data_IF_256650130297
#
_entry.id   IF_256650130297
#
_cell.length_a   1.000
_cell.length_b   1.000
_cell.length_c   1.000
_cell.angle_alpha   90.00
_cell.angle_beta   90.00
_cell.angle_gamma   90.00
#
_symmetry.space_group_name_H-M   'P 1'
#
loop_
_entity.id
_entity.type
_entity.pdbx_description
1 polymer ?
#
# COMPACT_ATOMS: atom_id res chain seq x y z
N UNK A 1 4.65 37.50 5.23
CA UNK A 1 5.94 38.44 4.88
C UNK A 1 6.57 37.39 3.82
N UNK A 2 7.57 37.93 3.11
CA UNK A 2 8.11 37.12 1.49
C UNK A 2 9.18 35.47 2.12
N UNK A 3 8.69 35.27 3.28
CA UNK A 3 9.16 33.68 3.68
C UNK A 3 8.15 32.76 3.62
N UNK A 4 7.27 32.79 3.51
CA UNK A 4 6.13 32.15 3.45
C UNK A 4 6.27 31.63 1.61
N UNK A 5 6.89 32.11 0.83
CA UNK A 5 7.10 32.19 -0.72
C UNK A 5 7.96 30.64 -0.43
N UNK A 6 8.89 30.33 0.10
CA UNK A 6 9.77 29.47 -0.09
C UNK A 6 9.34 28.21 0.39
N UNK A 7 8.15 28.10 1.47
CA UNK A 7 7.62 26.49 1.96
C UNK A 7 6.33 26.13 0.73
N UNK A 8 6.09 27.40 0.02
CA UNK A 8 4.74 28.01 -1.05
C UNK A 8 5.71 26.78 -1.94
N UNK A 9 6.87 27.26 -2.65
CA UNK A 9 7.43 26.95 -3.26
C UNK A 9 7.59 25.52 -3.53
N UNK A 10 8.03 24.74 -2.04
CA UNK A 10 8.63 23.35 -2.57
C UNK A 10 7.48 22.73 -1.77
N UNK A 11 6.18 23.36 -1.71
CA UNK A 11 4.85 22.28 -2.03
C UNK A 11 4.81 21.65 -3.31
N UNK A 12 4.57 22.00 -4.52
CA UNK A 12 4.56 21.73 -5.34
C UNK A 12 6.06 20.52 -5.72
N UNK A 13 7.06 21.23 -5.46
CA UNK A 13 7.83 20.43 -5.43
C UNK A 13 7.85 18.74 -4.78
N UNK A 14 7.67 18.54 -3.77
CA UNK A 14 7.08 17.86 -2.67
C UNK A 14 6.07 16.66 -3.53
N UNK A 15 4.61 17.57 -3.72
CA UNK A 15 3.82 16.86 -4.51
C UNK A 15 4.13 16.17 -5.87
N UNK A 16 5.25 16.96 -6.81
CA UNK A 16 5.56 16.21 -8.25
C UNK A 16 6.27 15.16 -7.84
N UNK A 17 7.41 15.09 -6.87
CA UNK A 17 8.32 13.98 -6.36
C UNK A 17 7.36 12.79 -6.32
N UNK A 18 6.34 13.45 -5.28
CA UNK A 18 5.91 12.35 -4.84
C UNK A 18 4.88 11.33 -5.70
N UNK A 19 4.07 11.96 -6.75
CA UNK A 19 3.18 11.72 -7.39
C UNK A 19 4.27 10.80 -8.87
N UNK A 20 5.11 11.36 -8.96
CA UNK A 20 6.01 10.70 -9.93
C UNK A 20 6.84 9.47 -9.23
N UNK A 21 7.19 9.46 -8.42
CA UNK A 21 7.90 8.00 -7.43
C UNK A 21 6.79 7.00 -6.69
N UNK A 22 5.33 7.40 -6.68
CA UNK A 22 4.06 6.84 -6.71
C UNK A 22 3.81 5.64 -8.05
N UNK A 23 4.33 6.46 -8.88
CA UNK A 23 3.65 5.50 -10.32
C UNK A 23 4.73 4.51 -10.22
N UNK A 24 6.08 4.27 -9.56
CA UNK A 24 6.95 3.00 -10.08
C UNK A 24 6.30 2.50 -8.60
N UNK A 25 6.44 3.12 -7.66
CA UNK A 25 5.89 2.23 -6.79
C UNK A 25 5.11 1.40 -6.55
N UNK A 26 3.74 1.53 -7.40
CA UNK A 26 2.35 1.12 -7.57
C UNK A 26 2.32 0.08 -8.21
N UNK A 27 3.28 -0.05 -9.24
CA UNK A 27 3.90 -1.13 -10.30
C UNK A 27 4.46 -1.76 -9.46
N UNK A 28 5.14 -1.73 -8.89
CA UNK A 28 6.01 -2.94 -7.58
C UNK A 28 5.10 -3.60 -6.83
N UNK A 29 4.20 -2.38 -5.89
CA UNK A 29 3.24 -3.10 -5.19
C UNK A 29 2.70 -4.17 -5.75
N UNK A 30 1.61 -3.80 -7.13
CA UNK A 30 0.56 -4.57 -7.27
C UNK A 30 1.77 -6.12 -7.83
N UNK A 31 2.92 -5.64 -8.43
CA UNK A 31 3.59 -6.61 -8.85
C UNK A 31 3.77 -7.72 -7.37
N UNK A 32 4.33 -7.33 -5.93
CA UNK A 32 4.26 -8.33 -5.05
C UNK A 32 2.91 -8.49 -4.10
N UNK A 33 1.93 -7.79 -4.72
CA UNK A 33 1.08 -8.37 -4.12
C UNK A 33 0.33 -9.68 -4.78
N UNK A 34 0.01 -9.38 -6.21
CA UNK A 34 0.14 -10.91 -6.88
C UNK A 34 0.91 -12.25 -6.67
N UNK A 35 2.34 -11.52 -6.22
CA UNK A 35 3.17 -12.87 -5.87
C UNK A 35 2.78 -13.24 -4.57
N UNK A 36 2.70 -12.44 -3.83
CA UNK A 36 1.81 -13.20 -1.69
C UNK A 36 1.22 -13.65 -2.31
N UNK A 37 -0.09 -13.20 -3.24
CA UNK A 37 -1.54 -14.27 -3.57
C UNK A 37 -0.86 -16.10 -3.95
N UNK A 38 -0.15 -15.84 -4.89
CA UNK A 38 0.13 -17.07 -5.26
C UNK A 38 0.75 -17.70 -4.61
N UNK A 39 1.57 -16.99 -3.49
CA UNK A 39 2.65 -17.93 -2.21
C UNK A 39 1.38 -18.06 -1.48
N UNK A 40 0.50 -17.99 -1.20
CA UNK A 40 -0.70 -18.12 -0.38
C UNK A 40 -1.64 -18.75 -0.68
N UNK A 41 -1.83 -19.14 -2.12
CA UNK A 41 -2.49 -19.81 -2.71
C UNK A 41 -2.21 -21.56 -2.55
N UNK A 42 -1.00 -21.29 -3.10
CA UNK A 42 0.49 -22.57 -2.64
C UNK A 42 0.15 -23.56 -1.81
N UNK A 43 0.15 -22.23 -0.77
CA UNK A 43 0.39 -22.64 0.76
C UNK A 43 -0.81 -23.47 1.10
N UNK A 44 -2.21 -22.81 1.03
CA UNK A 44 -3.24 -23.47 1.41
C UNK A 44 -3.41 -24.82 0.59
N UNK A 45 -3.24 -24.91 -1.20
CA UNK A 45 -3.27 -26.37 -1.86
C UNK A 45 -2.28 -27.36 -1.10
N UNK A 46 -1.22 -26.95 -0.11
CA UNK A 46 -0.13 -28.16 0.17
C UNK A 46 -0.69 -28.18 1.73
N UNK A 47 -1.35 -27.10 2.12
CA UNK A 47 -1.79 -27.84 3.27
C UNK A 47 -3.33 -29.14 3.84
N UNK A 48 -4.14 -28.65 2.50
CA UNK A 48 -5.37 -29.46 2.43
C UNK A 48 -4.85 -30.78 1.24
N UNK A 49 -3.83 -30.63 1.07
CA UNK A 49 -3.04 -31.77 -0.07
C UNK A 49 -2.00 -32.72 1.10
N UNK A 50 -2.29 -32.30 2.24
CA UNK A 50 -0.84 -33.32 2.57
C UNK A 50 -0.49 -34.32 3.06
N UNK A 51 -2.14 -35.05 2.91
CA UNK A 51 -2.00 -36.61 3.10
C UNK A 51 -1.48 -37.22 2.11
N UNK A 52 -2.02 -36.70 0.66
CA UNK A 52 -1.47 -37.03 -0.48
C UNK A 52 -0.16 -36.69 -0.77
N UNK A 53 0.48 -35.35 -0.33
CA UNK A 53 1.94 -34.86 -0.78
C UNK A 53 2.91 -36.24 0.85
N UNK A 54 2.48 -36.86 1.21
CA UNK A 54 2.63 -37.71 2.31
C UNK A 54 2.65 -39.14 1.37
N UNK A 55 1.25 -39.25 1.14
CA UNK A 55 1.60 -41.03 0.67
C UNK A 55 2.44 -40.87 -1.06
N UNK A 56 2.23 -40.00 -1.75
CA UNK A 56 3.31 -39.76 -2.97
C UNK A 56 4.83 -39.52 -2.80
N UNK A 57 5.52 -39.56 -1.17
CA UNK A 57 6.44 -38.97 -0.80
C UNK A 57 7.20 -37.68 -1.83
N UNK A 58 6.04 -36.71 -1.85
CA UNK A 58 6.47 -36.24 -2.72
C UNK A 58 7.05 -34.57 -2.09
N UNK A 59 7.44 -34.64 -1.09
CA UNK A 59 7.88 -33.72 0.09
C UNK A 59 9.29 -32.59 -0.47
N UNK A 60 10.21 -33.55 -1.16
CA UNK A 60 11.16 -32.56 -1.74
C UNK A 60 11.07 -31.77 -2.80
N UNK A 61 9.82 -32.01 -3.69
CA UNK A 61 9.39 -31.80 -4.76
C UNK A 61 8.45 -30.35 -4.53
N UNK A 62 7.57 -30.12 -3.50
CA UNK A 62 7.14 -29.55 -2.78
C UNK A 62 7.65 -28.01 -2.13
N UNK A 63 8.74 -28.89 -1.21
CA UNK A 63 9.65 -27.71 -0.72
C UNK A 63 10.41 -27.01 -1.71
N UNK A 64 10.96 -27.35 -2.90
CA UNK A 64 11.54 -27.05 -3.98
C UNK A 64 10.72 -25.91 -4.95
N UNK A 65 9.29 -26.60 -4.51
CA UNK A 65 8.50 -25.24 -5.47
C UNK A 65 8.29 -24.16 -4.66
N UNK A 66 7.86 -25.00 -3.29
CA UNK A 66 7.70 -23.82 -2.26
C UNK A 66 8.66 -22.52 -1.91
N UNK A 67 10.43 -23.17 -1.99
CA UNK A 67 11.17 -22.08 -2.02
C UNK A 67 11.47 -21.20 -3.46
N UNK A 68 10.91 -21.47 -4.49
CA UNK A 68 10.94 -20.72 -5.52
C UNK A 68 10.01 -20.09 -5.78
N UNK A 69 8.88 -19.98 -5.02
CA UNK A 69 7.82 -18.66 -4.78
C UNK A 69 7.90 -18.06 -4.14
N UNK A 70 8.39 -18.22 -2.73
CA UNK A 70 8.82 -17.63 -1.65
C UNK A 70 9.69 -16.34 -2.23
N UNK A 71 11.08 -17.22 -2.82
CA UNK A 71 12.08 -16.56 -3.66
C UNK A 71 11.61 -15.13 -4.15
N UNK A 72 10.68 -15.34 -5.21
CA UNK A 72 9.96 -14.65 -6.27
C UNK A 72 9.39 -13.39 -5.65
N UNK A 73 8.76 -14.26 -4.13
CA UNK A 73 7.91 -13.33 -3.13
C UNK A 73 8.38 -12.10 -2.45
N UNK A 74 9.85 -12.87 -1.85
CA UNK A 74 10.76 -12.40 -1.26
C UNK A 74 11.29 -10.77 -2.24
N UNK A 75 11.36 -11.46 -3.29
CA UNK A 75 12.55 -10.18 -4.53
C UNK A 75 11.64 -9.40 -4.52
N UNK A 76 10.29 -9.72 -5.04
CA UNK A 76 9.16 -8.15 -5.25
C UNK A 76 9.08 -8.04 -4.54
N UNK A 77 8.59 -8.03 -3.13
CA UNK A 77 8.23 -7.61 -1.45
C UNK A 77 10.05 -6.53 -1.69
N UNK A 78 10.95 -6.83 -1.82
CA UNK A 78 12.30 -6.25 -0.89
C UNK A 78 12.02 -4.90 -2.51
N UNK A 79 11.92 -5.85 -3.49
CA UNK A 79 12.01 -3.93 -4.40
C UNK A 79 10.92 -3.07 -4.36
N UNK A 80 9.63 -3.84 -3.89
CA UNK A 80 8.49 -3.08 -3.34
C UNK A 80 8.95 -1.78 -2.15
N UNK A 81 9.51 -2.80 -1.55
CA UNK A 81 10.20 -2.11 -0.33
C UNK A 81 11.49 -0.57 -0.42
N UNK A 82 11.88 -1.16 -1.37
CA UNK A 82 13.50 -0.38 -1.84
C UNK A 82 12.32 1.03 -2.49
N UNK A 83 12.05 0.81 -3.11
CA UNK A 83 10.59 2.58 -4.33
C UNK A 83 10.15 2.98 -2.96
N UNK A 84 9.32 2.22 -2.19
CA UNK A 84 9.01 2.99 -1.12
C UNK A 84 9.83 3.56 0.16
N UNK A 85 11.11 2.98 0.34
CA UNK A 85 11.60 3.87 1.22
C UNK A 85 12.37 4.74 0.68
N UNK A 86 12.94 4.67 -0.64
CA UNK A 86 13.41 6.34 -1.87
C UNK A 86 12.41 7.26 -1.64
N UNK A 87 11.40 6.85 -2.05
CA UNK A 87 10.21 7.58 -1.85
C UNK A 87 10.01 8.79 -0.49
N UNK A 88 10.35 7.50 0.74
CA UNK A 88 10.46 8.81 1.86
C UNK A 88 12.04 9.24 2.17
N UNK A 89 12.75 8.55 1.51
CA UNK A 89 13.92 9.63 2.00
C UNK A 89 14.37 10.91 1.07
N UNK A 90 13.73 10.49 0.19
CA UNK A 90 13.51 11.64 -1.12
C UNK A 90 13.09 12.97 -0.48
N UNK A 91 11.75 12.55 -0.33
CA UNK A 91 10.82 13.64 0.49
C UNK A 91 11.30 14.37 1.35
N UNK A 92 12.24 13.57 2.39
CA UNK A 92 12.90 13.88 3.89
C UNK A 92 14.19 14.67 3.53
N UNK A 93 14.69 14.50 2.81
CA UNK A 93 15.82 15.25 1.80
C UNK A 93 15.03 16.63 1.61
N UNK A 94 14.00 17.03 1.02
CA UNK A 94 13.48 17.82 0.13
C UNK A 94 13.06 19.05 1.13
N UNK A 95 12.69 18.13 2.53
CA UNK A 95 12.01 18.68 3.57
C UNK A 95 13.50 19.46 4.38
N UNK A 96 14.37 18.89 4.36
CA UNK A 96 15.68 19.62 4.92
C UNK A 96 16.16 20.46 4.29
N UNK A 97 16.06 20.85 2.85
CA UNK A 97 16.86 21.33 2.04
C UNK A 97 16.14 22.81 2.22
N UNK A 98 14.63 22.86 2.45
CA UNK A 98 13.68 23.29 2.13
C UNK A 98 13.98 24.50 3.96
N UNK A 99 14.08 23.54 4.86
CA UNK A 99 14.78 24.19 6.17
C UNK A 99 16.31 24.93 6.34
N UNK A 100 16.99 24.38 5.73
CA UNK A 100 18.43 24.52 5.59
C UNK A 100 18.23 26.62 4.64
N UNK A 101 17.63 26.00 4.11
CA UNK A 101 17.44 27.12 3.04
C UNK A 101 16.74 28.36 3.63
N UNK A 102 15.31 28.10 4.29
CA UNK A 102 14.84 28.87 5.45
C UNK A 102 15.88 29.30 6.17
N UNK A 103 16.67 29.40 6.76
CA UNK A 103 17.82 29.19 7.70
C UNK A 103 18.62 30.21 6.91
N UNK A 104 19.15 29.95 6.00
CA UNK A 104 20.15 31.31 5.29
C UNK A 104 19.75 32.10 5.14
N UNK A 105 18.14 32.31 4.37
CA UNK A 105 17.59 33.30 3.44
C UNK A 105 17.12 34.11 4.93
N UNK A 106 17.05 33.55 6.13
CA UNK A 106 16.45 34.44 7.33
C UNK A 106 17.40 34.94 7.86
N UNK A 107 18.69 34.43 8.09
CA UNK A 107 19.94 35.27 8.81
C UNK A 107 20.56 36.37 7.55
N UNK A 108 20.69 36.24 6.18
CA UNK A 108 20.04 37.38 5.49
C UNK A 108 19.40 38.45 5.73
N UNK A 109 17.92 38.47 6.22
CA UNK A 109 17.19 39.23 6.41
C UNK A 109 17.14 39.93 7.67
N UNK A 110 17.73 38.92 8.69
CA UNK A 110 18.43 39.76 9.83
C UNK A 110 19.14 40.84 9.96
N UNK A 111 20.24 40.51 9.09
CA UNK A 111 21.15 41.07 8.58
C UNK A 111 20.90 42.03 8.05
N UNK A 112 19.88 42.55 7.26
CA UNK A 112 19.34 43.62 6.64
C UNK A 112 18.21 44.42 7.67
N UNK A 113 18.15 44.04 9.35
CA UNK A 113 17.13 44.53 10.24
C UNK A 113 15.72 44.08 9.70
N UNK A 114 15.41 43.91 8.52
CA UNK A 114 13.94 43.18 8.17
C UNK A 114 13.28 42.19 9.11
N UNK A 115 14.27 41.06 9.65
CA UNK A 115 13.69 40.72 10.73
C UNK A 115 14.18 40.14 12.05
N UNK A 116 13.37 39.68 13.37
CA UNK A 116 14.12 39.28 14.43
C UNK A 116 14.45 37.87 14.31
N UNK A 117 15.11 37.11 15.19
CA UNK A 117 15.90 36.23 15.58
C UNK A 117 14.44 35.12 16.01
N UNK A 118 14.09 36.12 17.05
CA UNK A 118 12.33 35.27 17.36
C UNK A 118 11.45 34.96 16.32
N UNK A 119 11.47 35.54 14.91
CA UNK A 119 10.46 35.58 14.12
C UNK A 119 11.06 34.47 13.07
N UNK A 120 12.18 33.90 13.12
CA UNK A 120 13.05 33.14 12.21
C UNK A 120 12.79 31.78 12.67
N UNK A 121 13.01 31.64 14.06
CA UNK A 121 13.07 30.38 15.12
C UNK A 121 11.19 29.82 15.29
N UNK A 122 10.43 31.14 14.96
CA UNK A 122 9.05 30.81 15.06
C UNK A 122 8.47 30.42 13.51
N UNK A 123 8.75 30.88 12.44
CA UNK A 123 8.66 30.58 10.99
C UNK A 123 9.26 28.77 10.68
N UNK A 124 10.66 28.75 11.36
CA UNK A 124 11.31 27.58 10.95
C UNK A 124 10.17 26.28 12.03
N UNK A 125 9.08 26.92 13.29
CA UNK A 125 8.82 25.65 13.65
C UNK A 125 7.33 25.71 13.03
N UNK A 126 6.93 26.73 12.86
CA UNK A 126 5.66 26.42 11.81
C UNK A 126 5.54 25.86 10.64
N UNK A 127 7.34 26.10 9.43
CA UNK A 127 7.32 25.29 8.59
C UNK A 127 7.28 23.71 8.48
N UNK A 128 7.85 23.31 9.77
CA UNK A 128 7.90 21.87 10.18
C UNK A 128 6.60 21.50 11.03
N UNK A 129 5.54 21.82 10.98
CA UNK A 129 4.60 21.82 11.82
C UNK A 129 3.57 21.55 10.44
N UNK A 130 3.56 22.05 9.26
CA UNK A 130 2.88 22.59 8.42
C UNK A 130 3.55 21.50 7.74
N UNK A 131 4.55 20.89 7.32
CA UNK A 131 5.09 19.45 6.48
C UNK A 131 4.86 18.35 7.29
N UNK A 132 4.24 17.92 8.23
CA UNK A 132 4.06 17.01 8.64
C UNK A 132 2.67 16.70 8.37
N UNK A 133 1.46 17.44 8.49
CA UNK A 133 0.32 16.92 7.72
C UNK A 133 0.36 16.29 6.27
N UNK A 134 1.01 17.13 5.65
CA UNK A 134 1.43 16.69 4.34
C UNK A 134 2.10 15.86 4.05
N UNK A 135 3.00 15.15 4.62
CA UNK A 135 3.68 13.51 4.70
C UNK A 135 2.37 12.89 5.03
N UNK A 136 1.33 12.90 5.87
CA UNK A 136 0.53 11.84 6.10
C UNK A 136 -0.63 11.94 5.17
N UNK A 137 -0.90 13.24 4.51
CA UNK A 137 -1.72 13.03 3.11
C UNK A 137 -1.49 12.10 2.09
N UNK A 138 0.28 12.29 1.65
CA UNK A 138 0.71 11.01 1.11
C UNK A 138 0.52 9.70 1.52
N UNK A 139 0.91 9.50 2.48
CA UNK A 139 0.31 7.85 3.07
C UNK A 139 -0.87 7.93 3.24
N UNK A 140 -1.63 7.98 3.28
CA UNK A 140 -3.26 8.08 3.10
C UNK A 140 -3.21 7.70 1.78
N UNK A 141 -3.43 8.79 0.63
CA UNK A 141 -3.27 8.39 -0.53
C UNK A 141 -3.25 7.46 -1.16
N UNK A 142 -1.87 6.06 -0.53
CA UNK A 142 -1.53 4.90 -0.97
C UNK A 142 -2.52 4.71 -0.21
N UNK A 143 -2.77 4.64 0.97
CA UNK A 143 -3.58 3.58 1.92
C UNK A 143 -5.39 3.75 0.53
N UNK A 144 -5.84 4.82 0.81
CA UNK A 144 -6.77 4.58 -0.63
C UNK A 144 -6.94 3.69 -1.95
N UNK A 145 -5.26 4.03 -2.30
CA UNK A 145 -5.50 3.21 -3.67
C UNK A 145 -5.33 1.52 -3.09
N UNK A 146 -4.41 1.26 -2.25
CA UNK A 146 -4.94 -0.15 -1.76
C UNK A 146 -6.41 -0.87 -1.53
N UNK A 147 -7.26 -0.37 -1.09
CA UNK A 147 -8.79 -0.10 -0.08
C UNK A 147 -9.19 -0.33 -1.56
N UNK A 148 -9.17 0.67 -2.64
CA UNK A 148 -9.56 0.39 -3.57
C UNK A 148 -9.51 -0.68 -4.40
N UNK A 149 -8.42 -1.18 -4.67
CA UNK A 149 -7.76 -2.19 -4.92
C UNK A 149 -8.55 -3.91 -4.83
N UNK A 150 -8.71 -3.43 -2.90
CA UNK A 150 -9.45 -4.61 -2.20
C UNK A 150 -11.00 -4.68 -2.68
N UNK A 151 -11.58 -3.27 -2.47
CA UNK A 151 -12.85 -3.24 -3.18
C UNK A 151 -13.16 -4.22 -4.23
N UNK A 152 -12.05 -3.31 -5.74
CA UNK A 152 -12.50 -4.17 -6.88
C UNK A 152 -12.15 -5.60 -6.58
N UNK A 153 -11.40 -5.82 -5.75
CA UNK A 153 -11.61 -7.38 -5.59
C UNK A 153 -12.81 -8.07 -4.92
N UNK A 154 -13.31 -7.39 -4.12
CA UNK A 154 -14.46 -7.86 -3.08
C UNK A 154 -16.06 -7.65 -4.24
N UNK A 155 -16.06 -6.37 -5.47
CA UNK A 155 -17.11 -6.35 -6.16
C UNK A 155 -17.00 -7.33 -7.35
N UNK A 156 -15.88 -7.96 -7.97
CA UNK A 156 -15.77 -8.68 -9.16
C UNK A 156 -16.16 -10.74 -8.07
N UNK A 157 -16.00 -10.69 -7.12
CA UNK A 157 -16.37 -11.99 -6.18
C UNK A 157 -17.94 -11.69 -5.66
N UNK A 158 -18.41 -10.19 -5.59
CA UNK A 158 -19.82 -10.21 -5.90
C UNK A 158 -20.57 -10.60 -6.54
N UNK A 159 -20.12 -10.27 -8.15
CA UNK A 159 -20.29 -10.16 -9.42
C UNK A 159 -20.24 -11.77 -9.84
N UNK A 160 -19.76 -12.62 -8.88
CA UNK A 160 -20.00 -14.56 -9.26
C UNK A 160 -20.80 -14.73 -9.13
N UNK A 161 -21.75 -15.65 -9.79
CA UNK A 161 -23.07 -16.24 -10.26
C UNK A 161 -23.35 -17.04 -8.34
N UNK A 162 -24.21 -16.47 -7.63
CA UNK A 162 -23.97 -17.10 -6.85
C UNK A 162 -24.59 -18.75 -6.66
N UNK A 163 -23.73 -20.18 -6.38
CA UNK A 163 -24.28 -21.36 -6.56
C UNK A 163 -25.56 -22.02 -5.96
N UNK A 164 -26.59 -20.97 -4.89
CA UNK A 164 -27.53 -21.03 -4.73
C UNK A 164 -28.60 -20.24 -5.26
N UNK A 165 -28.37 -19.76 -6.53
CA UNK A 165 -29.30 -19.69 -7.70
C UNK A 165 -30.48 -20.36 -8.55
N UNK A 166 -30.48 -21.73 -7.87
CA UNK A 166 -31.32 -22.99 -8.52
C UNK A 166 -32.27 -22.51 -7.52
N UNK A 167 -32.84 -21.55 -7.02
CA UNK A 167 -34.36 -22.01 -6.24
C UNK A 167 -34.89 -22.33 -7.06
N UNK A 168 -35.18 -22.62 -8.65
CA UNK A 168 -35.98 -23.75 -9.27
C UNK A 168 -35.84 -24.93 -8.71
N UNK A 169 -34.85 -25.52 -8.03
CA UNK A 169 -34.74 -26.93 -7.63
C UNK A 169 -35.08 -27.16 -6.17
N UNK A 170 -35.83 -26.56 -5.97
CA UNK A 170 -36.98 -27.33 -4.48
C UNK A 170 -37.36 -28.27 -5.44
N UNK A 171 -37.24 -29.64 -5.31
CA UNK A 171 -38.18 -30.50 -5.11
C UNK A 171 -39.84 -30.30 -4.48
N UNK A 172 -40.70 -30.12 -5.08
CA UNK A 172 -41.47 -29.59 -4.42
C UNK A 172 -42.04 -31.71 -3.91
N UNK A 173 -41.92 -31.78 -3.04
CA UNK A 173 -41.93 -32.95 -2.35
C UNK A 173 -43.37 -32.75 -1.88
N UNK A 174 -44.13 -33.06 -2.44
CA UNK A 174 -45.50 -33.10 -2.60
C UNK A 174 -45.95 -33.85 -1.58
N UNK A 175 -47.11 -33.18 -0.54
CA UNK A 175 -47.46 -34.35 0.59
C UNK A 175 -47.57 -35.65 0.68
N UNK A 176 -46.59 -35.99 1.58
CA UNK A 176 -45.82 -37.15 1.79
C UNK A 176 -47.24 -38.27 2.75
N UNK A 177 -48.40 -38.59 1.52
CA UNK A 177 -49.59 -39.35 2.37
C UNK A 177 -49.20 -40.30 3.29
N UNK A 178 -48.95 -40.85 4.35
CA UNK A 178 -48.67 -41.59 5.12
C UNK A 178 -49.42 -42.51 4.82
N UNK A 179 -49.18 -43.65 3.99
CA UNK A 179 -50.24 -45.10 4.24
C UNK A 179 -49.74 -45.93 4.61
N UNK A 180 -49.95 -46.13 6.41
CA UNK A 180 -50.05 -47.28 7.05
C UNK A 180 -51.22 -48.09 6.25
N UNK A 181 -51.40 -49.31 5.96
CA UNK A 181 -52.10 -50.66 5.77
C UNK A 181 -51.51 -51.97 6.92
N UNK A 182 -52.20 -51.18 7.85
CA UNK A 182 -52.32 -52.65 8.58
C UNK A 182 -52.92 -54.19 8.35
#
# INVERSE_FOLDING_TARGET
>A
GPMVFLPLAAMPILIGLGLFLQTAARRCAEQSYKQNMQKNALLVEMVNGLETIKACQAESRMQRLWEAVVGLSAKSTAESRRYSSLAVTASTLVTHMVTVSMIIWGVYRISEGLMTMGALIGCNILVGRAMAPLMQLASLLTRLQNSRVALQALDLLMELPSENQSESFCMDFGELQPSFTV
#
